data_IF_016499496758
#
_entry.id   IF_016499496758
#
_cell.length_a   1.000
_cell.length_b   1.000
_cell.length_c   1.000
_cell.angle_alpha   90.00
_cell.angle_beta   90.00
_cell.angle_gamma   90.00
#
_symmetry.space_group_name_H-M   'P 1'
#
loop_
_entity.id
_entity.type
_entity.pdbx_description
1 polymer ?
#
# COMPACT_ATOMS: atom_id res chain seq x y z
N UNK A 1 -70.53 35.82 -14.53
CA UNK A 1 -70.52 34.59 -15.37
C UNK A 1 -69.27 33.57 -14.25
N UNK A 2 -70.03 32.86 -13.53
CA UNK A 2 -69.10 31.49 -13.14
C UNK A 2 -67.61 31.65 -12.23
N UNK A 3 -67.65 31.62 -11.39
CA UNK A 3 -67.44 30.57 -9.97
C UNK A 3 -66.33 29.54 -10.76
N UNK A 4 -65.38 29.63 -10.41
CA UNK A 4 -64.91 28.32 -9.28
C UNK A 4 -63.40 28.62 -9.16
N UNK A 5 -62.79 27.72 -7.94
CA UNK A 5 -61.88 27.58 -7.36
C UNK A 5 -61.63 25.95 -7.12
N UNK A 6 -60.46 25.12 -6.31
CA UNK A 6 -59.52 24.57 -6.84
C UNK A 6 -59.26 23.50 -6.90
N UNK A 7 -58.26 22.34 -7.44
CA UNK A 7 -58.21 21.24 -7.28
C UNK A 7 -56.57 20.79 -7.35
N UNK A 8 -55.87 20.72 -6.10
CA UNK A 8 -54.16 20.12 -6.55
C UNK A 8 -54.38 18.59 -7.09
N UNK A 9 -53.59 18.39 -7.43
CA UNK A 9 -53.16 16.48 -7.29
C UNK A 9 -51.42 16.81 -6.52
N UNK A 10 -51.95 15.92 -5.86
CA UNK A 10 -50.02 14.99 -4.87
C UNK A 10 -49.51 14.63 -6.02
N UNK A 11 -48.16 14.99 -5.88
CA UNK A 11 -47.13 14.75 -6.49
C UNK A 11 -46.49 13.60 -5.31
N UNK A 12 -46.91 12.20 -5.75
CA UNK A 12 -46.23 11.37 -5.03
C UNK A 12 -44.64 11.03 -5.45
N UNK A 13 -43.96 11.34 -4.66
CA UNK A 13 -42.18 11.66 -4.88
C UNK A 13 -41.86 9.55 -4.51
N UNK A 14 -41.87 9.09 -5.59
CA UNK A 14 -41.22 7.83 -5.77
C UNK A 14 -39.69 8.02 -5.57
N UNK A 15 -38.94 7.90 -4.36
CA UNK A 15 -37.45 7.70 -4.30
C UNK A 15 -37.29 6.11 -5.27
N UNK A 16 -36.80 6.06 -6.24
CA UNK A 16 -36.72 4.91 -7.44
C UNK A 16 -34.68 4.94 -6.79
N UNK A 17 -34.30 4.82 -5.70
CA UNK A 17 -32.79 4.18 -5.58
C UNK A 17 -32.42 3.42 -6.69
N UNK A 18 -32.04 3.54 -7.92
CA UNK A 18 -31.68 3.36 -9.10
C UNK A 18 -29.97 3.03 -8.78
N UNK A 19 -29.88 1.58 -8.39
CA UNK A 19 -27.87 1.44 -8.51
C UNK A 19 -27.76 0.84 -10.29
N UNK A 20 -27.41 2.16 -10.94
CA UNK A 20 -26.91 1.54 -12.37
C UNK A 20 -25.30 1.25 -12.05
N UNK A 21 -25.15 0.19 -12.50
CA UNK A 21 -23.97 -0.37 -12.78
C UNK A 21 -23.48 -0.20 -13.72
N UNK A 22 -22.84 1.27 -14.39
CA UNK A 22 -21.99 1.36 -15.59
C UNK A 22 -20.77 0.44 -15.92
N UNK A 23 -21.43 -0.06 -16.69
CA UNK A 23 -20.16 -1.22 -17.86
C UNK A 23 -19.26 -0.23 -18.42
N UNK A 24 -18.53 0.72 -17.67
CA UNK A 24 -17.67 1.37 -18.38
C UNK A 24 -15.69 0.68 -19.16
N UNK A 25 -15.46 0.97 -20.33
CA UNK A 25 -14.59 0.64 -21.51
C UNK A 25 -13.21 1.18 -20.76
N UNK A 26 -12.52 0.71 -19.53
CA UNK A 26 -11.17 0.93 -18.99
C UNK A 26 -10.53 0.40 -19.79
N UNK A 27 -9.06 0.76 -20.09
CA UNK A 27 -7.70 0.29 -20.59
C UNK A 27 -7.68 -1.15 -19.47
N UNK A 28 -7.89 -2.04 -20.14
CA UNK A 28 -7.48 -3.01 -18.88
C UNK A 28 -5.98 -3.32 -18.78
N UNK A 29 -5.08 -3.53 -17.55
CA UNK A 29 -4.05 -4.01 -17.38
C UNK A 29 -3.56 -5.04 -17.19
N UNK A 30 -2.39 -5.87 -17.70
CA UNK A 30 -2.12 -6.77 -17.75
C UNK A 30 -1.61 -7.49 -16.19
N UNK A 31 -2.13 -9.07 -15.88
CA UNK A 31 -1.75 -9.13 -14.48
C UNK A 31 -0.51 -9.50 -14.53
N UNK A 32 0.40 -8.78 -13.62
CA UNK A 32 2.06 -9.01 -13.70
C UNK A 32 1.84 -10.44 -13.52
N UNK A 33 3.44 -10.94 -13.64
CA UNK A 33 4.15 -12.01 -14.14
C UNK A 33 4.06 -13.13 -13.39
N UNK A 34 4.06 -14.25 -13.12
CA UNK A 34 3.95 -15.09 -12.05
C UNK A 34 5.10 -14.80 -11.55
N UNK A 35 5.29 -14.57 -10.07
CA UNK A 35 5.88 -14.71 -8.85
C UNK A 35 6.81 -16.54 -8.87
N UNK A 36 7.84 -16.14 -9.15
CA UNK A 36 8.74 -17.24 -9.15
C UNK A 36 8.44 -18.35 -7.89
N UNK A 37 8.33 -17.61 -6.79
CA UNK A 37 8.10 -18.26 -5.84
C UNK A 37 6.77 -19.06 -5.75
N UNK A 38 5.35 -18.45 -6.25
CA UNK A 38 3.94 -18.87 -6.18
C UNK A 38 3.66 -19.05 -7.54
N UNK A 39 4.97 -19.88 -8.30
CA UNK A 39 4.37 -20.59 -9.17
C UNK A 39 3.98 -22.37 -8.49
N UNK A 40 3.99 -23.13 -9.98
CA UNK A 40 3.49 -24.14 -9.54
C UNK A 40 4.84 -24.92 -8.80
N UNK A 41 5.80 -24.85 -8.82
CA UNK A 41 7.49 -25.47 -8.28
C UNK A 41 7.07 -24.87 -6.93
N UNK A 42 6.92 -23.77 -6.49
CA UNK A 42 6.74 -22.89 -5.33
C UNK A 42 5.45 -23.26 -3.83
N UNK A 43 5.15 -22.40 -3.53
CA UNK A 43 3.73 -22.42 -2.80
C UNK A 43 2.58 -21.83 -3.46
N UNK A 44 1.44 -22.58 -2.90
CA UNK A 44 0.41 -21.85 -3.36
C UNK A 44 -0.07 -20.53 -2.71
N UNK A 45 -0.06 -19.15 -2.88
CA UNK A 45 -0.03 -18.27 -1.95
C UNK A 45 -2.25 -18.42 -1.97
N UNK A 46 -2.82 -19.21 -2.82
CA UNK A 46 -4.58 -19.29 -3.06
C UNK A 46 -4.96 -20.28 -1.96
N UNK A 47 -3.89 -21.33 -1.30
CA UNK A 47 -4.37 -21.97 -0.86
C UNK A 47 -5.60 -21.90 0.26
N UNK A 48 -5.60 -20.42 0.91
CA UNK A 48 -6.12 -20.53 1.90
C UNK A 48 -6.63 -19.36 1.87
N UNK A 49 -7.13 -18.74 0.45
CA UNK A 49 -7.97 -17.73 -0.15
C UNK A 49 -9.29 -17.62 0.76
N UNK A 50 -9.77 -16.75 1.62
CA UNK A 50 -11.15 -16.99 2.02
C UNK A 50 -12.23 -17.66 1.07
N UNK A 51 -13.27 -18.11 1.71
CA UNK A 51 -14.38 -18.59 0.50
C UNK A 51 -15.16 -17.71 -0.30
N UNK A 52 -15.81 -16.11 0.34
CA UNK A 52 -15.83 -15.17 -0.03
C UNK A 52 -15.17 -14.51 -1.24
N UNK A 53 -13.90 -14.56 -0.79
CA UNK A 53 -12.65 -13.98 -1.97
C UNK A 53 -12.73 -14.89 -2.88
N UNK A 54 -12.80 -16.25 -2.98
CA UNK A 54 -12.63 -16.97 -4.77
C UNK A 54 -13.83 -16.36 -5.72
N UNK A 55 -13.06 -15.28 -6.17
CA UNK A 55 -13.81 -14.56 -7.66
C UNK A 55 -12.78 -14.03 -8.32
N UNK A 56 -13.26 -14.05 -9.80
CA UNK A 56 -12.96 -13.19 -10.67
C UNK A 56 -12.72 -11.95 -10.29
N UNK A 57 -14.02 -11.68 -9.25
CA UNK A 57 -14.46 -10.05 -8.81
C UNK A 57 -13.13 -9.86 -7.37
N UNK A 58 -12.45 -8.80 -7.26
CA UNK A 58 -12.07 -8.74 -6.45
C UNK A 58 -12.40 -6.73 -6.04
N UNK A 59 -12.34 -6.47 -4.52
CA UNK A 59 -12.36 -5.50 -3.90
C UNK A 59 -11.19 -5.14 -3.29
N UNK A 60 -10.52 -3.76 -3.78
CA UNK A 60 -9.73 -3.14 -2.81
C UNK A 60 -10.54 -1.72 -1.78
N UNK A 61 -9.59 -1.54 -0.56
CA UNK A 61 -10.86 -0.24 -0.26
C UNK A 61 -9.63 0.60 -1.02
N UNK A 62 -10.45 2.06 -0.37
CA UNK A 62 -9.58 3.43 -1.17
C UNK A 62 -9.75 4.05 -0.02
N UNK A 63 -8.56 4.92 0.29
CA UNK A 63 -8.02 6.31 0.69
C UNK A 63 -7.86 7.22 -0.45
N UNK A 64 -8.26 8.37 -0.68
CA UNK A 64 -7.53 9.00 -1.80
C UNK A 64 -8.02 10.59 -1.42
N UNK A 65 -7.03 11.44 -1.16
CA UNK A 65 -6.89 13.06 -0.88
C UNK A 65 -6.64 13.70 -2.57
N UNK A 66 -7.22 12.79 -3.32
CA UNK A 66 -7.29 13.23 -4.90
C UNK A 66 -9.15 13.82 -5.12
N UNK A 67 -8.67 15.06 -5.76
CA UNK A 67 -10.68 15.68 -6.32
C UNK A 67 -11.65 14.65 -6.81
N UNK A 68 -12.31 14.52 -6.66
CA UNK A 68 -13.20 13.82 -7.13
C UNK A 68 -13.62 14.06 -8.32
N UNK A 69 -13.71 13.52 -9.54
CA UNK A 69 -13.89 13.91 -11.15
C UNK A 69 -15.46 14.40 -11.04
N UNK A 70 -15.79 15.18 -11.18
CA UNK A 70 -17.38 15.81 -11.45
C UNK A 70 -17.54 15.91 -13.32
N UNK A 71 -18.36 15.05 -13.28
CA UNK A 71 -18.00 15.04 -15.15
C UNK A 71 -19.05 15.53 -15.79
N UNK A 72 -18.08 16.35 -15.64
CA UNK A 72 -18.79 17.91 -16.75
C UNK A 72 -18.56 18.00 -18.53
N UNK A 73 -18.48 16.85 -19.14
CA UNK A 73 -18.36 16.91 -20.42
C UNK A 73 -18.00 18.28 -21.09
N UNK A 74 -18.29 19.38 -20.42
CA UNK A 74 -18.01 20.65 -21.62
C UNK A 74 -17.28 21.42 -21.03
N UNK A 75 -16.27 20.58 -20.34
CA UNK A 75 -14.89 21.26 -19.80
C UNK A 75 -13.51 21.23 -21.01
N UNK A 76 -13.57 20.25 -21.64
CA UNK A 76 -12.55 20.00 -22.53
C UNK A 76 -11.25 19.28 -21.78
N UNK A 77 -11.67 18.71 -20.65
CA UNK A 77 -10.48 18.02 -19.77
C UNK A 77 -9.92 16.53 -21.11
N UNK A 78 -9.16 16.61 -20.55
CA UNK A 78 -8.45 15.45 -21.70
C UNK A 78 -9.46 13.96 -21.03
N UNK A 79 -9.61 12.96 -21.74
CA UNK A 79 -9.78 11.81 -21.02
C UNK A 79 -8.68 11.50 -20.17
N UNK A 80 -9.02 10.56 -19.15
CA UNK A 80 -8.26 9.58 -18.36
C UNK A 80 -7.86 8.87 -19.07
N UNK A 81 -6.44 8.18 -19.41
CA UNK A 81 -5.76 7.44 -20.28
C UNK A 81 -6.88 6.02 -19.55
N UNK A 82 -7.45 5.75 -18.56
CA UNK A 82 -8.10 4.20 -18.26
C UNK A 82 -9.53 4.50 -18.47
N UNK A 83 -10.05 5.32 -19.24
CA UNK A 83 -11.58 5.60 -19.50
C UNK A 83 -12.23 5.70 -18.57
N UNK A 84 -12.40 5.97 -17.33
CA UNK A 84 -13.34 5.92 -16.06
C UNK A 84 -12.63 7.44 -15.19
N UNK A 85 -13.54 8.23 -14.98
CA UNK A 85 -12.97 9.59 -14.05
C UNK A 85 -13.74 9.68 -12.99
N UNK A 86 -13.39 8.21 -12.04
CA UNK A 86 -13.59 9.15 -10.87
C UNK A 86 -12.91 9.95 -9.68
N UNK A 87 -11.77 10.37 -10.08
CA UNK A 87 -10.64 11.31 -9.62
C UNK A 87 -9.97 11.93 -10.03
N UNK A 88 -9.51 12.92 -10.07
CA UNK A 88 -8.74 13.81 -11.14
C UNK A 88 -7.50 13.68 -10.31
N UNK A 89 -6.34 14.53 -10.75
CA UNK A 89 -4.84 14.62 -10.42
C UNK A 89 -4.68 15.71 -9.41
N UNK A 90 -6.16 16.14 -9.43
CA UNK A 90 -5.65 17.64 -8.42
C UNK A 90 -6.28 17.26 -6.89
N UNK A 91 -5.46 17.70 -5.87
CA UNK A 91 -5.67 17.69 -4.62
C UNK A 91 -6.97 18.49 -4.07
N UNK A 92 -7.60 17.61 -3.64
CA UNK A 92 -8.80 17.50 -2.50
C UNK A 92 -8.59 18.27 -1.23
N UNK A 93 -8.79 18.95 -0.06
CA UNK A 93 -9.16 19.51 1.22
C UNK A 93 -9.49 18.27 1.82
N UNK A 94 -10.17 17.26 1.44
CA UNK A 94 -10.83 16.15 2.05
C UNK A 94 -10.20 14.30 1.20
N UNK A 95 -9.89 13.81 2.30
CA UNK A 95 -9.80 12.53 2.14
C UNK A 95 -10.89 11.44 1.88
N UNK A 96 -11.08 11.00 0.48
CA UNK A 96 -12.07 10.58 0.29
C UNK A 96 -11.79 8.89 0.31
N UNK A 97 -12.81 8.28 1.28
CA UNK A 97 -13.21 6.75 1.44
C UNK A 97 -14.27 6.21 0.31
N UNK A 98 -13.93 5.06 0.41
CA UNK A 98 -14.69 3.95 -0.67
C UNK A 98 -14.18 2.29 -0.90
N UNK A 99 -14.57 1.93 -1.98
CA UNK A 99 -14.22 0.50 -2.76
C UNK A 99 -14.49 0.42 -3.69
N UNK A 100 -13.28 0.05 -4.47
CA UNK A 100 -13.07 0.02 -5.87
C UNK A 100 -13.19 -1.66 -6.19
N UNK A 101 -13.84 -1.93 -7.36
CA UNK A 101 -14.25 -3.49 -7.88
C UNK A 101 -13.52 -3.45 -8.94
N UNK A 102 -12.73 -4.56 -8.92
CA UNK A 102 -11.23 -4.99 -10.15
C UNK A 102 -12.03 -6.23 -10.82
N UNK A 103 -12.66 -6.42 -11.84
CA UNK A 103 -12.49 -7.72 -12.75
C UNK A 103 -11.33 -7.94 -13.17
N UNK A 104 -11.24 -9.14 -12.88
CA UNK A 104 -9.81 -10.00 -13.56
C UNK A 104 -10.28 -10.69 -14.51
N UNK A 105 -10.55 -10.23 -15.65
CA UNK A 105 -10.99 -11.11 -17.07
C UNK A 105 -9.82 -12.16 -18.00
N UNK A 106 -10.42 -13.36 -17.92
CA UNK A 106 -9.05 -14.16 -18.32
C UNK A 106 -9.89 -14.73 -19.54
N UNK A 107 -9.25 -15.99 -20.20
CA UNK A 107 -10.03 -16.62 -21.42
C UNK A 107 -11.13 -17.44 -21.51
N UNK A 108 -10.64 -17.56 -20.23
CA UNK A 108 -11.89 -18.82 -19.16
C UNK A 108 -12.55 -18.18 -17.80
N UNK A 109 -13.69 -17.97 -17.76
CA UNK A 109 -14.39 -17.69 -16.45
C UNK A 109 -14.19 -18.26 -15.49
N UNK A 110 -13.89 -17.93 -14.33
CA UNK A 110 -14.18 -18.42 -13.03
C UNK A 110 -12.87 -18.41 -12.05
N UNK A 111 -12.64 -18.60 -10.95
CA UNK A 111 -11.61 -18.83 -9.84
C UNK A 111 -10.35 -19.48 -9.53
N UNK A 112 -10.97 -21.12 -10.63
CA UNK A 112 -10.02 -22.09 -10.37
C UNK A 112 -9.05 -21.78 -11.98
N UNK A 113 -9.52 -21.15 -12.92
CA UNK A 113 -8.83 -21.12 -14.19
C UNK A 113 -8.01 -19.67 -13.92
N UNK A 114 -8.47 -18.80 -13.14
CA UNK A 114 -7.17 -17.57 -12.85
C UNK A 114 -6.37 -17.96 -11.84
N UNK A 115 -6.31 -18.74 -10.85
CA UNK A 115 -5.56 -19.61 -9.85
C UNK A 115 -4.74 -20.42 -10.59
N UNK A 116 -5.58 -21.28 -11.74
CA UNK A 116 -4.39 -21.68 -12.32
C UNK A 116 -3.50 -21.00 -13.41
N UNK A 117 -4.01 -20.30 -13.96
CA UNK A 117 -3.31 -19.09 -14.91
C UNK A 117 -2.46 -18.10 -14.01
N UNK A 118 -2.37 -17.22 -12.74
CA UNK A 118 -1.73 -16.89 -12.31
C UNK A 118 -0.51 -17.99 -10.89
N UNK A 119 -0.84 -18.99 -11.57
CA UNK A 119 0.52 -19.87 -10.68
C UNK A 119 1.46 -20.64 -12.48
N UNK A 120 1.39 -20.09 -13.28
CA UNK A 120 1.97 -20.44 -14.54
C UNK A 120 2.98 -19.72 -14.60
N UNK A 121 4.05 -19.70 -14.78
CA UNK A 121 5.65 -18.78 -15.60
C UNK A 121 5.16 -18.15 -16.82
N UNK A 122 5.14 -19.50 -17.81
CA UNK A 122 4.98 -18.84 -19.10
C UNK A 122 3.38 -19.00 -19.83
N UNK A 123 2.36 -17.62 -18.94
CA UNK A 123 1.10 -17.92 -19.71
C UNK A 123 0.99 -17.88 -21.05
N UNK A 124 0.09 -18.40 -21.36
CA UNK A 124 -0.60 -18.03 -22.55
C UNK A 124 -1.37 -17.17 -23.49
N UNK A 125 -2.23 -16.80 -22.22
CA UNK A 125 -2.55 -15.63 -22.27
C UNK A 125 -2.98 -14.90 -21.21
N UNK A 126 -2.09 -13.73 -20.54
CA UNK A 126 -2.21 -12.87 -19.46
C UNK A 126 -4.02 -12.37 -18.94
N UNK A 127 -4.40 -12.77 -17.92
CA UNK A 127 -6.02 -11.94 -17.72
C UNK A 127 -5.09 -10.45 -17.33
N UNK A 128 -6.31 -10.13 -17.42
CA UNK A 128 -6.45 -8.48 -17.34
C UNK A 128 -7.32 -8.30 -16.31
N UNK A 129 -6.77 -7.17 -16.07
CA UNK A 129 -7.42 -6.65 -15.00
C UNK A 129 -7.95 -4.98 -15.37
N UNK A 130 -9.19 -4.87 -14.53
CA UNK A 130 -10.36 -3.74 -14.96
C UNK A 130 -11.04 -3.45 -13.82
N UNK A 131 -10.66 -2.01 -13.73
CA UNK A 131 -11.45 -1.42 -12.21
C UNK A 131 -13.30 -1.40 -13.30
N UNK A 132 -14.25 -1.92 -12.62
CA UNK A 132 -15.78 -2.03 -12.91
C UNK A 132 -16.73 -1.16 -12.12
N UNK A 133 -16.12 -0.56 -10.86
CA UNK A 133 -16.82 -0.30 -10.06
C UNK A 133 -16.08 0.97 -8.82
N UNK A 134 -16.62 2.19 -8.28
CA UNK A 134 -16.52 2.64 -7.49
C UNK A 134 -17.50 2.78 -6.29
N UNK A 135 -17.85 2.35 -5.40
CA UNK A 135 -18.66 2.91 -3.94
C UNK A 135 -18.02 3.71 -2.97
N UNK A 136 -18.58 5.09 -3.21
CA UNK A 136 -17.88 5.94 -1.96
C UNK A 136 -18.69 5.85 -0.69
N UNK A 137 -17.83 6.16 0.52
CA UNK A 137 -18.30 5.64 1.72
C UNK A 137 -18.67 7.35 2.17
N UNK A 138 -17.92 8.39 1.50
CA UNK A 138 -18.02 9.28 1.82
C UNK A 138 -16.38 10.10 1.75
N UNK A 139 -16.35 11.55 2.47
CA UNK A 139 -15.52 11.89 2.68
C UNK A 139 -15.22 12.55 3.96
N UNK A 140 -12.96 12.69 4.16
CA UNK A 140 -13.17 13.37 5.49
C UNK A 140 -12.24 14.60 5.46
N UNK A 141 -12.34 15.63 6.11
CA UNK A 141 -11.68 16.76 6.30
C UNK A 141 -9.78 16.33 6.47
N UNK A 142 -9.29 16.59 5.75
CA UNK A 142 -7.65 16.44 5.99
C UNK A 142 -6.84 17.95 5.52
N UNK A 143 -7.48 19.03 5.79
CA UNK A 143 -6.81 20.18 5.44
C UNK A 143 -7.16 21.03 6.57
N UNK A 144 -7.74 22.18 6.16
CA UNK A 144 -8.83 23.30 7.19
C UNK A 144 -9.87 22.74 6.71
N UNK A 145 -10.39 22.87 8.02
CA UNK A 145 -11.64 23.04 7.92
C UNK A 145 -12.74 23.66 6.82
N UNK A 146 -13.81 23.60 6.42
CA UNK A 146 -14.51 24.34 5.94
C UNK A 146 -15.20 25.26 6.72
N UNK A 147 -15.02 26.86 6.58
CA UNK A 147 -15.89 26.99 7.02
C UNK A 147 -17.40 27.22 7.60
N UNK A 148 -17.86 26.31 6.57
CA UNK A 148 -19.30 25.86 6.80
C UNK A 148 -20.37 24.36 6.10
N UNK A 149 -19.12 23.26 5.27
CA UNK A 149 -19.71 22.34 4.66
C UNK A 149 -20.04 20.85 4.83
N UNK A 150 -19.52 20.64 5.84
CA UNK A 150 -19.82 19.56 6.75
C UNK A 150 -20.36 18.98 7.73
N UNK A 151 -21.43 18.65 8.24
CA UNK A 151 -21.44 18.15 9.78
C UNK A 151 -20.60 17.26 10.25
N UNK A 152 -20.26 17.56 11.41
CA UNK A 152 -19.58 16.59 12.33
C UNK A 152 -20.24 14.91 11.74
N UNK A 153 -21.21 14.82 11.86
CA UNK A 153 -21.97 13.53 11.66
C UNK A 153 -21.88 12.88 10.46
N UNK A 154 -21.69 13.39 9.44
CA UNK A 154 -21.28 13.01 8.00
C UNK A 154 -19.78 12.42 7.81
N UNK A 155 -18.87 13.70 8.27
CA UNK A 155 -17.54 12.70 8.69
C UNK A 155 -17.35 11.50 9.50
N UNK A 156 -18.08 11.98 10.49
CA UNK A 156 -18.20 10.40 11.56
C UNK A 156 -18.89 9.25 10.64
N UNK A 157 -19.72 8.90 9.86
CA UNK A 157 -20.33 8.38 9.27
C UNK A 157 -19.64 7.68 8.03
N UNK A 158 -18.81 8.69 7.29
CA UNK A 158 -17.70 7.77 6.23
C UNK A 158 -16.45 6.91 7.12
N UNK A 159 -16.07 7.87 8.39
CA UNK A 159 -15.13 6.96 9.03
C UNK A 159 -15.47 5.47 9.57
N UNK A 160 -17.05 5.51 10.33
CA UNK A 160 -17.97 4.29 10.64
C UNK A 160 -18.01 3.43 9.35
N UNK A 161 -18.57 4.01 8.19
CA UNK A 161 -18.58 2.91 6.86
C UNK A 161 -17.30 2.93 6.36
N UNK A 162 -16.08 3.35 6.16
CA UNK A 162 -14.89 2.44 5.95
C UNK A 162 -14.09 1.64 7.00
N UNK A 163 -14.29 2.06 8.56
CA UNK A 163 -13.69 0.92 9.25
C UNK A 163 -14.88 -0.11 9.55
N UNK A 164 -16.00 0.18 9.29
CA UNK A 164 -16.68 -1.17 9.15
C UNK A 164 -16.30 -2.11 7.84
N UNK A 165 -16.18 -1.74 6.87
CA UNK A 165 -15.63 -2.42 5.49
C UNK A 165 -14.25 -3.09 5.75
N UNK A 166 -13.51 -2.43 6.44
CA UNK A 166 -12.19 -2.57 7.30
C UNK A 166 -12.34 -4.12 8.01
N UNK A 167 -13.38 -3.95 9.18
CA UNK A 167 -13.63 -4.85 9.77
C UNK A 167 -14.20 -6.14 9.28
N UNK A 168 -14.76 -6.01 8.08
CA UNK A 168 -15.51 -6.95 7.51
C UNK A 168 -14.68 -7.51 6.65
N UNK A 169 -14.13 -7.17 6.06
CA UNK A 169 -12.58 -7.64 5.31
C UNK A 169 -11.92 -8.24 6.71
N UNK A 170 -11.87 -7.81 7.27
CA UNK A 170 -10.18 -8.75 8.57
C UNK A 170 -11.21 -10.23 8.82
N UNK A 171 -12.89 -10.15 9.06
CA UNK A 171 -13.39 -10.80 10.05
C UNK A 171 -13.21 -12.12 9.10
N UNK A 172 -13.55 -11.74 7.67
CA UNK A 172 -13.51 -12.79 6.65
C UNK A 172 -12.35 -13.35 6.22
N UNK A 173 -10.69 -12.85 6.31
CA UNK A 173 -9.70 -13.20 6.33
C UNK A 173 -9.33 -13.99 7.79
N UNK A 174 -7.82 -15.06 7.41
CA UNK A 174 -7.27 -15.20 8.69
C UNK A 174 -6.73 -14.33 9.04
N UNK A 175 -5.99 -13.58 7.77
CA UNK A 175 -4.92 -13.15 8.89
C UNK A 175 -6.02 -11.49 8.75
N UNK A 176 -5.49 -10.62 10.06
CA UNK A 176 -5.85 -9.42 10.68
C UNK A 176 -5.02 -8.25 10.15
N UNK A 177 -4.39 -8.82 9.15
CA UNK A 177 -3.53 -7.46 8.82
C UNK A 177 -4.31 -6.57 7.65
N UNK A 178 -3.65 -5.36 7.65
CA UNK A 178 -3.77 -4.49 7.03
C UNK A 178 -3.06 -4.16 6.04
N UNK A 179 -3.12 -3.93 4.58
CA UNK A 179 -2.19 -3.96 3.25
C UNK A 179 -2.08 -2.44 3.07
N UNK A 180 -1.36 -1.12 3.19
CA UNK A 180 -1.69 -0.34 2.79
C UNK A 180 -0.09 -0.42 1.73
N UNK A 181 -0.81 0.55 -0.04
CA UNK A 181 -0.13 0.44 -1.09
C UNK A 181 -0.21 2.14 -1.23
N UNK A 182 1.01 2.87 -1.68
CA UNK A 182 1.11 3.73 -1.83
C UNK A 182 2.08 3.69 -3.10
N UNK A 183 1.23 4.14 -4.24
CA UNK A 183 1.63 4.36 -5.52
C UNK A 183 2.99 5.52 -6.10
N UNK A 184 3.73 5.62 -6.97
CA UNK A 184 4.83 6.61 -7.63
C UNK A 184 4.23 7.88 -8.10
N UNK A 185 4.80 8.50 -8.76
CA UNK A 185 4.38 9.61 -9.46
C UNK A 185 3.87 9.26 -10.81
N UNK A 186 3.19 10.20 -11.43
CA UNK A 186 2.69 10.08 -12.62
C UNK A 186 1.92 8.90 -13.05
N UNK A 187 0.76 8.03 -11.83
CA UNK A 187 -0.09 7.12 -11.94
C UNK A 187 -1.26 7.72 -11.93
N UNK A 188 -2.51 6.86 -12.39
CA UNK A 188 -3.86 7.32 -12.79
C UNK A 188 -4.14 6.61 -11.03
N UNK A 189 -5.58 7.44 -11.41
CA UNK A 189 -6.01 6.45 -10.42
C UNK A 189 -6.66 5.22 -10.45
N UNK A 190 -6.97 4.70 -11.37
CA UNK A 190 -7.08 3.24 -11.80
C UNK A 190 -6.49 2.58 -11.53
N UNK A 191 -5.44 2.64 -12.77
CA UNK A 191 -3.51 2.20 -12.50
C UNK A 191 -3.19 1.27 -11.48
N UNK A 192 -3.38 2.83 -10.07
CA UNK A 192 -3.31 2.71 -8.53
C UNK A 192 -3.93 1.65 -8.06
N UNK A 193 -5.63 1.55 -8.59
CA UNK A 193 -6.29 0.46 -8.22
C UNK A 193 -5.94 -1.22 -8.99
N UNK A 194 -5.48 -1.14 -9.95
CA UNK A 194 -5.49 -2.53 -10.39
C UNK A 194 -4.11 -2.75 -9.78
N UNK A 195 -3.06 -2.10 -9.89
CA UNK A 195 -1.86 -2.29 -9.15
C UNK A 195 -1.86 -2.75 -8.00
N UNK A 196 -2.98 -2.41 -6.88
CA UNK A 196 -2.97 -2.90 -5.72
C UNK A 196 -4.02 -4.03 -5.86
N UNK A 197 -4.78 -3.76 -6.63
CA UNK A 197 -5.60 -5.30 -6.50
C UNK A 197 -4.27 -6.61 -7.28
N UNK A 198 -4.09 -6.71 -8.01
CA UNK A 198 -2.66 -7.55 -8.70
C UNK A 198 -1.76 -7.76 -7.51
N UNK A 199 -1.04 -7.05 -6.38
CA UNK A 199 -0.69 -6.97 -5.24
C UNK A 199 -1.39 -8.15 -3.95
N UNK A 200 -2.89 -7.63 -4.43
CA UNK A 200 -3.68 -8.32 -3.09
C UNK A 200 -3.98 -10.03 -3.46
N UNK A 201 -4.35 -9.73 -4.60
CA UNK A 201 -4.06 -11.25 -5.33
C UNK A 201 -3.15 -12.29 -5.01
N UNK A 202 -2.01 -11.92 -5.18
CA UNK A 202 -0.76 -12.81 -5.33
C UNK A 202 -0.36 -12.85 -3.40
N UNK A 203 -0.92 -11.94 -2.28
CA UNK A 203 -0.98 -12.23 -1.03
C UNK A 203 -2.02 -13.13 -0.38
N UNK A 204 -2.87 -13.69 -1.47
CA UNK A 204 -3.54 -14.78 -1.61
C UNK A 204 -5.07 -14.31 -1.20
N UNK A 205 -5.38 -12.68 -0.82
CA UNK A 205 -6.21 -12.29 -0.81
C UNK A 205 -6.96 -12.56 0.49
N UNK A 206 -5.61 -12.33 1.91
CA UNK A 206 -5.66 -12.82 3.07
C UNK A 206 -5.63 -11.66 4.02
N UNK A 207 -6.18 -10.83 4.52
CA UNK A 207 -6.29 -9.63 5.01
C UNK A 207 -7.46 -8.52 4.21
N UNK A 208 -7.00 -7.19 4.46
CA UNK A 208 -8.13 -5.88 3.95
C UNK A 208 -6.54 -5.40 3.27
N UNK A 209 -6.58 -5.14 2.34
CA UNK A 209 -5.85 -4.03 0.98
C UNK A 209 -5.99 -2.27 0.82
N UNK A 210 -6.09 -2.01 1.30
CA UNK A 210 -6.50 -0.11 0.66
C UNK A 210 -5.24 0.56 -0.55
N UNK A 211 -5.40 1.14 -1.28
CA UNK A 211 -5.14 1.63 -1.74
C UNK A 211 -5.13 2.98 -1.40
N UNK A 212 -4.10 3.63 -0.91
CA UNK A 212 -3.48 5.01 -0.95
C UNK A 212 -3.66 5.91 -2.47
N UNK A 213 -4.38 7.04 -2.37
CA UNK A 213 -4.16 7.38 -3.79
C UNK A 213 -3.84 8.97 -3.55
N UNK A 214 -2.72 9.23 -3.39
CA UNK A 214 -1.88 10.79 -3.03
C UNK A 214 -2.57 11.41 -4.94
N UNK A 215 -2.22 13.04 -5.06
CA UNK A 215 -2.77 13.75 -6.37
C UNK A 215 -1.20 13.53 -7.06
N UNK A 216 -0.85 12.84 -7.69
CA UNK A 216 0.64 12.96 -8.23
C UNK A 216 -0.05 13.16 -9.82
N UNK A 217 0.87 14.14 -10.47
CA UNK A 217 0.40 14.95 -12.19
C UNK A 217 0.67 13.93 -12.67
N UNK A 218 -0.03 14.00 -13.88
CA UNK A 218 0.32 13.22 -15.19
C UNK A 218 1.35 14.13 -15.81
N UNK A 219 1.72 14.72 -15.51
CA UNK A 219 2.92 15.65 -16.36
C UNK A 219 4.36 15.80 -15.72
N UNK A 220 5.05 15.41 -16.39
CA UNK A 220 6.82 15.31 -16.32
C UNK A 220 7.21 16.58 -16.01
N UNK A 221 6.33 17.58 -16.54
CA UNK A 221 7.33 18.94 -16.35
C UNK A 221 6.87 20.04 -15.14
N UNK A 222 6.16 19.37 -14.18
CA UNK A 222 6.09 19.79 -12.79
C UNK A 222 6.21 18.98 -11.51
N UNK A 223 7.35 18.49 -12.03
CA UNK A 223 8.14 17.44 -10.99
C UNK A 223 8.28 17.58 -9.54
N UNK A 224 8.84 19.19 -9.46
CA UNK A 224 8.94 19.72 -8.15
C UNK A 224 7.87 20.16 -7.48
N UNK A 225 6.72 20.58 -8.10
CA UNK A 225 5.08 20.95 -7.84
C UNK A 225 4.74 19.49 -6.73
N UNK A 226 5.21 18.29 -7.37
CA UNK A 226 4.78 17.01 -6.73
C UNK A 226 5.27 16.68 -5.53
N UNK A 227 6.68 17.15 -5.14
CA UNK A 227 7.56 16.79 -3.86
C UNK A 227 6.58 17.91 -3.34
N UNK A 228 5.64 19.13 -3.12
CA UNK A 228 4.98 20.00 -2.24
C UNK A 228 3.67 19.31 -2.43
N UNK A 229 2.88 18.24 -3.20
CA UNK A 229 2.03 17.65 -2.87
C UNK A 229 2.20 16.39 -2.39
N UNK A 230 3.16 15.63 -2.18
CA UNK A 230 3.66 14.54 -1.39
C UNK A 230 4.05 14.87 -0.26
N UNK A 231 4.41 15.94 0.17
CA UNK A 231 4.39 16.51 1.34
C UNK A 231 3.07 16.89 2.13
N UNK A 232 1.95 17.11 1.16
CA UNK A 232 0.89 17.53 2.08
C UNK A 232 0.00 16.43 2.16
N UNK A 233 0.27 15.48 0.66
CA UNK A 233 -0.98 13.80 1.48
C UNK A 233 0.28 13.28 2.90
N UNK A 234 0.99 13.40 3.15
CA UNK A 234 1.66 12.81 5.04
C UNK A 234 0.60 13.16 5.58
N UNK A 235 -0.12 14.11 5.85
CA UNK A 235 -0.96 14.70 7.04
C UNK A 235 -2.47 13.68 6.62
N UNK A 236 -2.65 13.79 5.15
CA UNK A 236 -3.82 12.64 5.35
C UNK A 236 -3.88 11.25 5.45
N UNK A 237 -2.32 10.80 5.37
CA UNK A 237 -2.18 9.41 5.40
C UNK A 237 -1.58 9.17 6.85
N UNK A 238 -1.14 10.00 7.66
CA UNK A 238 -1.42 10.04 8.85
C UNK A 238 -2.30 9.62 9.76
N UNK A 239 -3.34 10.22 9.31
CA UNK A 239 -4.91 10.44 9.46
C UNK A 239 -5.59 9.00 9.58
N UNK A 240 -5.03 8.58 8.42
CA UNK A 240 -5.64 7.32 7.70
C UNK A 240 -5.15 6.11 9.03
N UNK A 241 -3.62 5.70 8.88
CA UNK A 241 -3.15 5.31 9.78
C UNK A 241 -3.70 5.33 11.03
N UNK A 242 -3.94 6.41 11.75
CA UNK A 242 -4.24 6.60 13.48
C UNK A 242 -5.38 6.26 12.95
N UNK A 243 -6.61 6.35 11.96
CA UNK A 243 -7.91 6.06 12.00
C UNK A 243 -7.96 4.29 12.29
N UNK A 244 -7.27 3.76 11.58
CA UNK A 244 -7.34 2.22 10.88
C UNK A 244 -6.78 1.26 12.17
N UNK A 245 -5.84 2.00 13.30
CA UNK A 245 -5.42 1.71 14.23
C UNK A 245 -6.58 1.91 15.81
N UNK A 246 -7.33 2.65 15.30
CA UNK A 246 -8.38 3.12 16.39
C UNK A 246 -9.47 2.37 16.16
N UNK A 247 -10.21 2.66 15.39
CA UNK A 247 -11.47 2.04 14.65
C UNK A 247 -11.80 0.88 14.04
N UNK A 248 -10.23 -0.23 13.97
CA UNK A 248 -10.59 -1.11 13.25
C UNK A 248 -10.12 -2.32 14.07
N UNK A 249 -10.21 -3.92 14.15
CA UNK A 249 -9.93 -4.88 14.67
C UNK A 249 -8.31 -5.45 14.31
N UNK A 250 -7.89 -4.36 13.42
CA UNK A 250 -6.95 -4.86 12.84
C UNK A 250 -5.35 -5.29 14.05
N UNK A 251 -4.58 -6.57 13.19
CA UNK A 251 -3.37 -6.85 13.79
C UNK A 251 -2.08 -5.70 13.73
N UNK A 252 -1.59 -6.08 12.45
CA UNK A 252 -0.43 -5.68 11.98
C UNK A 252 -1.63 -4.29 10.71
N UNK A 253 -0.95 -3.48 10.78
CA UNK A 253 -0.34 -2.46 9.15
C UNK A 253 0.59 -2.51 8.45
N UNK A 254 0.60 -2.84 7.71
CA UNK A 254 2.07 -3.07 6.50
C UNK A 254 1.71 -1.69 5.73
N UNK A 255 2.69 -1.06 5.14
CA UNK A 255 2.66 -0.65 4.23
C UNK A 255 3.84 -0.94 2.77
N UNK A 256 3.38 -0.84 1.56
CA UNK A 256 4.30 -0.72 0.83
C UNK A 256 3.79 0.61 -0.18
N UNK A 257 5.23 1.13 -0.33
CA UNK A 257 5.65 2.32 -1.04
C UNK A 257 6.62 2.84 -1.87
N UNK A 258 5.85 2.95 -3.01
CA UNK A 258 7.13 3.02 -4.31
C UNK A 258 7.11 4.57 -4.68
N UNK A 259 8.81 4.95 -5.28
CA UNK A 259 8.71 5.79 -5.94
C UNK A 259 8.91 7.28 -4.86
N UNK A 260 8.18 8.31 -5.51
CA UNK A 260 7.48 9.29 -5.02
C UNK A 260 6.24 9.20 -3.77
N UNK A 261 6.00 7.87 -3.86
CA UNK A 261 5.10 7.38 -2.33
C UNK A 261 5.68 7.13 -0.64
N UNK A 262 7.18 7.24 -0.95
CA UNK A 262 8.11 6.85 -0.32
C UNK A 262 8.21 7.67 0.88
N UNK A 263 8.16 9.17 0.05
CA UNK A 263 8.55 10.30 1.73
C UNK A 263 6.67 10.50 1.86
N UNK A 264 5.79 10.06 1.21
CA UNK A 264 4.18 10.32 1.98
C UNK A 264 4.71 8.74 3.80
N UNK A 265 4.87 7.58 3.30
CA UNK A 265 5.08 6.72 4.13
C UNK A 265 6.01 6.94 5.77
N UNK A 266 6.95 7.80 4.78
CA UNK A 266 8.25 7.79 5.77
C UNK A 266 7.89 9.19 7.29
N UNK A 267 7.46 9.98 6.21
CA UNK A 267 7.12 11.46 7.10
C UNK A 267 6.21 11.14 7.90
N UNK A 268 4.94 10.56 7.66
CA UNK A 268 3.52 9.88 8.22
C UNK A 268 4.42 9.52 10.10
N UNK A 269 4.96 8.47 9.62
CA UNK A 269 5.92 7.31 10.58
C UNK A 269 6.75 8.53 11.38
N UNK A 270 7.33 9.54 11.03
CA UNK A 270 8.03 10.50 11.33
C UNK A 270 7.32 11.32 12.56
N UNK A 271 6.09 11.33 11.65
CA UNK A 271 5.19 12.36 12.84
C UNK A 271 4.41 11.86 13.84
N UNK A 272 4.00 10.95 13.36
CA UNK A 272 3.49 9.43 14.54
C UNK A 272 4.65 9.52 15.43
N UNK A 273 6.31 9.46 15.02
CA UNK A 273 7.14 9.25 16.30
C UNK A 273 6.98 10.27 16.99
N UNK A 274 7.25 11.62 16.84
CA UNK A 274 7.49 12.85 17.43
C UNK A 274 6.32 12.87 17.73
N UNK A 275 5.07 13.15 17.85
CA UNK A 275 3.91 13.06 18.42
C UNK A 275 4.33 12.15 20.00
N UNK A 276 4.78 11.49 19.61
CA UNK A 276 5.18 10.41 20.78
C UNK A 276 6.54 10.22 21.50
N UNK A 277 7.43 11.17 21.55
CA UNK A 277 8.90 11.42 21.37
C UNK A 277 9.39 11.06 22.86
N UNK A 278 8.55 11.15 24.09
CA UNK A 278 8.99 10.91 25.42
C UNK A 278 9.00 9.17 25.70
N UNK A 279 8.09 8.54 24.99
CA UNK A 279 8.05 7.40 24.47
C UNK A 279 8.75 6.55 23.71
N UNK A 280 9.29 5.03 23.91
CA UNK A 280 9.98 4.58 23.67
C UNK A 280 8.86 3.83 21.89
N UNK A 281 10.16 3.69 20.74
CA UNK A 281 9.41 3.49 19.58
C UNK A 281 8.80 2.60 19.47
N UNK A 282 8.73 1.39 20.08
CA UNK A 282 8.08 0.15 20.42
C UNK A 282 6.81 0.88 20.85
N UNK A 283 6.37 1.64 21.98
CA UNK A 283 5.27 2.13 22.23
C UNK A 283 4.52 2.95 21.14
N UNK A 284 4.76 3.57 20.23
CA UNK A 284 4.23 4.29 18.96
C UNK A 284 4.20 2.73 18.23
N UNK A 285 4.98 1.92 17.69
CA UNK A 285 4.60 0.84 17.30
C UNK A 285 3.38 -0.04 17.42
N UNK A 286 3.18 -0.08 19.19
CA UNK A 286 1.94 -0.69 19.57
C UNK A 286 0.68 -0.20 19.16
N UNK A 287 0.80 1.07 19.54
CA UNK A 287 -0.30 2.24 19.63
C UNK A 287 -0.95 2.35 17.84
N UNK A 288 0.31 2.47 17.13
CA UNK A 288 -0.56 2.66 15.59
C UNK A 288 -0.45 1.12 14.95
N UNK A 289 -0.17 0.22 15.65
CA UNK A 289 -0.15 -1.44 15.08
C UNK A 289 0.89 -1.49 13.83
N UNK A 290 2.00 -0.73 13.37
CA UNK A 290 3.34 -0.92 12.48
C UNK A 290 3.80 -2.18 12.35
N UNK A 291 3.30 -2.96 11.15
CA UNK A 291 4.05 -4.22 11.02
C UNK A 291 5.43 -3.90 10.05
N UNK A 292 5.31 -3.87 9.05
CA UNK A 292 6.03 -3.51 7.81
C UNK A 292 6.34 -2.27 7.07
N UNK A 293 7.35 -1.65 6.80
CA UNK A 293 7.36 -0.59 5.98
C UNK A 293 8.20 -1.06 4.70
N UNK A 294 7.72 -1.65 3.77
CA UNK A 294 8.73 -1.66 2.47
C UNK A 294 8.60 -0.34 1.45
N UNK A 295 9.48 -0.11 1.24
CA UNK A 295 9.90 1.15 0.43
C UNK A 295 10.58 0.51 -0.88
N UNK A 296 10.02 0.80 -2.31
CA UNK A 296 10.49 0.29 -3.42
C UNK A 296 11.16 1.72 -4.38
N UNK A 297 11.74 1.58 -4.59
CA UNK A 297 12.97 2.70 -5.64
C UNK A 297 12.53 4.08 -4.95
N UNK A 298 12.64 3.78 -3.91
CA UNK A 298 12.17 5.38 -2.75
C UNK A 298 12.72 6.80 -3.57
N UNK A 299 12.05 7.61 -3.88
CA UNK A 299 12.37 8.93 -4.25
C UNK A 299 12.33 9.59 -3.60
N UNK A 300 13.21 9.67 -2.18
CA UNK A 300 13.43 10.61 -1.19
C UNK A 300 15.06 11.22 -0.87
N UNK A 301 15.06 12.11 -0.71
CA UNK A 301 16.32 12.67 0.05
C UNK A 301 17.17 11.93 0.97
N UNK A 302 18.22 11.95 0.91
CA UNK A 302 18.97 10.81 1.77
C UNK A 302 19.41 11.81 2.97
N UNK A 303 19.19 13.00 3.20
CA UNK A 303 19.01 13.57 4.16
C UNK A 303 17.64 13.54 4.75
N UNK A 304 17.12 13.83 4.65
CA UNK A 304 15.49 14.14 4.59
C UNK A 304 15.19 12.14 5.22
N UNK A 305 15.51 11.35 4.67
CA UNK A 305 15.92 9.67 5.42
C UNK A 305 16.35 9.73 6.41
N UNK A 306 18.08 10.35 6.53
CA UNK A 306 18.03 10.93 7.97
C UNK A 306 17.86 10.95 8.82
N UNK A 307 17.02 12.57 8.61
CA UNK A 307 16.44 12.70 9.61
C UNK A 307 15.58 12.64 10.26
N UNK A 308 14.46 11.92 9.16
CA UNK A 308 13.48 10.46 9.90
C UNK A 308 14.38 9.56 10.80
N UNK A 309 15.30 9.15 10.15
CA UNK A 309 15.97 7.69 10.97
C UNK A 309 16.24 8.41 12.50
N UNK A 310 16.63 9.40 12.65
CA UNK A 310 17.26 10.54 13.49
C UNK A 310 15.94 10.61 14.60
N UNK A 311 14.97 10.94 14.11
CA UNK A 311 14.11 11.16 15.08
C UNK A 311 13.32 9.50 15.00
N UNK A 312 13.28 8.91 14.88
CA UNK A 312 12.90 7.16 14.73
C UNK A 312 11.92 6.78 14.12
N UNK A 313 12.05 7.61 12.72
CA UNK A 313 10.75 6.71 12.27
C UNK A 313 10.95 5.41 11.83
N UNK A 314 12.09 5.09 11.48
CA UNK A 314 12.40 3.05 11.13
C UNK A 314 12.17 2.45 12.37
N UNK A 315 12.39 2.53 13.35
CA UNK A 315 12.18 2.09 14.65
C UNK A 315 10.44 1.87 14.84
N UNK A 316 9.57 2.51 13.89
CA UNK A 316 8.06 2.64 14.42
C UNK A 316 7.59 1.26 13.86
N UNK A 317 8.10 0.59 12.54
CA UNK A 317 7.96 -0.05 12.11
C UNK A 317 8.82 -1.55 12.63
N UNK A 318 8.29 -2.78 12.44
CA UNK A 318 8.76 -4.00 13.55
C UNK A 318 9.90 -4.32 12.43
N UNK A 319 9.96 -3.71 10.96
CA UNK A 319 11.09 -4.14 9.81
C UNK A 319 10.66 -3.05 8.83
N UNK A 320 12.00 -2.78 8.39
CA UNK A 320 11.85 -1.48 6.90
C UNK A 320 12.78 -2.38 6.25
N UNK A 321 12.06 -2.20 4.93
CA UNK A 321 12.63 -2.87 3.80
C UNK A 321 13.15 -2.04 2.95
N UNK A 322 14.06 -1.50 2.30
CA UNK A 322 14.24 -1.01 1.17
C UNK A 322 14.58 -1.51 0.12
N UNK A 323 14.04 -1.81 -0.93
CA UNK A 323 15.21 -2.04 -2.45
C UNK A 323 15.64 -0.68 -3.34
N UNK A 324 16.07 -1.18 -3.85
CA UNK A 324 17.24 -0.27 -4.50
C UNK A 324 18.11 -1.33 -5.76
N UNK A 325 18.37 -0.62 -6.58
CA UNK A 325 19.07 -0.74 -8.11
C UNK A 325 20.55 -0.28 -8.14
N UNK A 326 21.37 -0.76 -7.77
CA UNK A 326 22.81 -0.62 -7.45
C UNK A 326 23.82 -0.72 -9.20
N UNK A 327 23.64 -0.64 -10.13
CA UNK A 327 24.83 -1.07 -10.88
C UNK A 327 24.22 -0.87 -12.53
N UNK A 328 23.27 -0.04 -12.97
CA UNK A 328 22.91 0.29 -13.99
C UNK A 328 22.39 1.74 -14.41
N UNK A 329 23.28 2.14 -15.69
CA UNK A 329 22.70 3.74 -16.19
C UNK A 329 21.58 4.25 -16.23
N UNK A 330 20.61 3.86 -15.84
CA UNK A 330 19.38 4.15 -16.19
C UNK A 330 18.12 4.67 -15.55
N UNK A 331 18.95 5.72 -14.26
CA UNK A 331 17.96 6.51 -13.71
C UNK A 331 18.88 7.63 -13.62
N UNK A 332 18.51 8.21 -15.21
CA UNK A 332 18.84 9.46 -15.70
C UNK A 332 17.21 10.76 -15.50
N UNK A 333 16.94 10.53 -15.01
CA UNK A 333 15.51 11.46 -14.72
C UNK A 333 15.74 11.63 -13.36
N UNK A 334 16.07 11.13 -12.05
CA UNK A 334 15.80 12.11 -11.09
C UNK A 334 17.06 12.81 -10.48
N UNK A 335 18.19 12.82 -10.64
CA UNK A 335 19.80 13.64 -10.97
C UNK A 335 19.67 14.88 -11.41
N UNK A 336 18.49 15.29 -12.22
CA UNK A 336 18.70 16.22 -13.19
C UNK A 336 17.81 17.83 -12.59
N UNK A 337 17.02 17.72 -10.71
CA UNK A 337 16.62 18.75 -10.68
C UNK A 337 16.86 18.75 -9.34
N UNK A 338 17.51 18.33 -8.42
CA UNK A 338 17.73 18.41 -7.03
C UNK A 338 19.60 18.67 -6.35
N UNK A 339 20.19 18.06 -7.23
CA UNK A 339 22.05 18.07 -6.93
C UNK A 339 22.13 17.06 -5.27
N UNK A 340 21.58 16.88 -4.76
CA UNK A 340 21.57 16.12 -4.06
C UNK A 340 21.13 13.96 -4.02
N UNK A 341 22.02 13.31 -3.39
CA UNK A 341 22.00 12.07 -3.16
C UNK A 341 20.49 10.99 -3.01
N UNK A 342 19.25 10.72 -3.45
CA UNK A 342 18.40 9.75 -3.07
C UNK A 342 18.66 8.50 -2.57
N UNK A 343 17.68 8.11 -1.29
CA UNK A 343 17.66 6.79 -0.88
C UNK A 343 17.71 5.78 -1.84
N UNK A 344 16.59 5.85 -3.55
CA UNK A 344 16.37 5.16 -4.00
C UNK A 344 17.94 4.37 -5.06
N UNK A 345 18.52 5.74 -5.09
CA UNK A 345 19.92 5.84 -5.67
C UNK A 345 21.20 4.44 -5.96
N UNK A 346 21.80 4.12 -7.20
CA UNK A 346 22.46 3.06 -7.01
C UNK A 346 23.55 3.21 -5.87
N UNK A 347 24.38 2.51 -5.40
CA UNK A 347 25.46 2.53 -4.17
C UNK A 347 26.69 3.15 -5.07
N UNK A 348 27.11 2.56 -6.25
CA UNK A 348 27.94 3.24 -6.51
C UNK A 348 27.68 4.97 -6.52
N UNK A 349 26.90 5.55 -6.42
CA UNK A 349 26.41 6.82 -6.46
C UNK A 349 26.23 7.59 -4.30
N UNK A 350 26.26 6.34 -4.02
CA UNK A 350 26.73 6.91 -2.60
C UNK A 350 27.70 6.60 -1.88
N UNK A 351 27.97 8.01 -0.84
CA UNK A 351 29.25 7.99 -0.34
C UNK A 351 29.45 6.54 0.36
N UNK A 352 30.66 6.36 1.26
CA UNK A 352 30.76 4.99 1.99
C UNK A 352 30.16 5.70 3.44
N UNK A 353 29.67 7.09 3.68
CA UNK A 353 29.57 7.48 5.07
C UNK A 353 27.95 6.93 4.72
N UNK A 354 27.12 7.78 3.96
CA UNK A 354 25.54 6.94 3.41
C UNK A 354 25.18 5.51 3.89
N UNK A 355 26.33 4.62 3.26
CA UNK A 355 26.10 3.23 3.23
C UNK A 355 26.48 2.45 4.59
N UNK A 356 27.71 3.07 5.43
CA UNK A 356 27.57 2.99 6.78
C UNK A 356 26.76 3.55 7.31
N UNK A 357 26.02 4.57 7.55
CA UNK A 357 24.70 4.66 8.08
C UNK A 357 23.48 3.90 8.12
N UNK A 358 23.30 3.78 6.34
CA UNK A 358 22.47 2.73 6.21
C UNK A 358 22.72 1.58 6.88
N UNK A 359 23.23 1.19 6.32
CA UNK A 359 23.89 -0.47 7.76
C UNK A 359 23.56 -0.44 8.84
N UNK A 360 24.18 0.37 9.72
CA UNK A 360 24.35 0.57 11.19
C UNK A 360 22.83 0.57 11.69
N UNK A 361 21.34 0.62 11.14
CA UNK A 361 19.92 0.70 11.41
C UNK A 361 20.01 -0.17 11.57
N UNK A 362 19.41 -0.73 13.08
CA UNK A 362 18.94 -1.76 13.37
C UNK A 362 17.59 -1.39 13.06
N UNK A 363 17.16 -3.13 12.47
CA UNK A 363 15.51 -3.38 11.72
C UNK A 363 15.28 -2.38 10.01
N UNK A 364 16.32 -2.30 9.91
CA UNK A 364 16.20 -1.88 8.48
C UNK A 364 17.27 -2.99 7.34
N UNK A 365 16.14 -3.55 6.43
CA UNK A 365 16.92 -4.24 5.22
C UNK A 365 17.18 -3.58 3.96
N UNK A 366 18.35 -3.48 3.41
CA UNK A 366 18.67 -2.98 2.01
C UNK A 366 18.74 -3.95 1.29
N UNK A 367 17.57 -4.27 0.04
CA UNK A 367 17.81 -5.75 -0.96
C UNK A 367 18.04 -4.93 -2.33
N UNK A 368 19.24 -4.90 -3.03
CA UNK A 368 19.62 -4.56 -4.27
C UNK A 368 19.05 -5.46 -5.28
N UNK A 369 18.31 -4.99 -6.25
CA UNK A 369 17.74 -5.84 -7.03
C UNK A 369 18.62 -5.84 -8.08
N UNK A 370 19.70 -5.42 -8.51
CA UNK A 370 20.16 -5.28 -10.20
C UNK A 370 20.60 -6.80 -10.73
N UNK A 371 20.82 -7.40 -10.06
CA UNK A 371 21.10 -8.89 -10.32
C UNK A 371 19.67 -9.79 -10.57
N UNK A 372 18.76 -9.25 -10.29
CA UNK A 372 16.98 -9.51 -10.98
C UNK A 372 16.96 -9.01 -12.35
N UNK A 373 17.31 -7.83 -12.32
CA UNK A 373 17.34 -6.96 -13.34
C UNK A 373 18.21 -7.27 -14.54
N UNK A 374 19.01 -7.99 -14.70
CA UNK A 374 20.13 -8.41 -15.33
C UNK A 374 19.74 -9.84 -15.73
N UNK A 375 19.13 -10.48 -15.42
CA UNK A 375 18.76 -12.06 -15.56
C UNK A 375 17.75 -12.01 -16.19
N UNK A 376 16.81 -10.83 -16.54
CA UNK A 376 15.81 -11.06 -17.77
C UNK A 376 15.92 -10.30 -18.51
N UNK A 377 17.30 -9.72 -19.01
CA UNK A 377 17.43 -9.11 -19.99
C UNK A 377 16.20 -7.60 -20.06
N UNK A 378 15.71 -7.49 -19.38
CA UNK A 378 14.69 -6.41 -19.39
C UNK A 378 15.28 -4.88 -19.05
N UNK A 379 14.92 -4.33 -19.37
CA UNK A 379 15.58 -2.60 -19.16
C UNK A 379 13.92 -2.30 -18.41
N UNK A 380 13.72 -2.98 -16.88
CA UNK A 380 12.20 -3.16 -16.49
C UNK A 380 12.51 -1.35 -15.62
N UNK A 381 12.03 -0.33 -16.23
CA UNK A 381 12.09 1.25 -15.90
C UNK A 381 11.64 0.75 -14.24
N UNK A 382 11.06 2.03 -13.78
CA UNK A 382 11.16 1.81 -11.89
C UNK A 382 9.72 1.31 -11.80
N UNK A 383 9.18 -0.07 -12.20
CA UNK A 383 8.37 -0.45 -12.05
C UNK A 383 8.75 -2.21 -12.03
N UNK A 384 9.85 -2.26 -11.29
CA UNK A 384 10.10 -3.53 -11.28
C UNK A 384 9.84 -4.77 -9.80
N UNK A 385 9.28 -4.05 -9.24
CA UNK A 385 8.79 -4.00 -8.20
C UNK A 385 7.34 -5.55 -8.38
N UNK A 386 6.75 -5.21 -9.02
CA UNK A 386 5.79 -6.22 -10.34
C UNK A 386 6.04 -6.49 -11.21
N UNK A 387 6.82 -6.11 -12.50
CA UNK A 387 7.26 -6.67 -13.63
C UNK A 387 8.29 -7.82 -13.45
N UNK A 388 8.94 -7.75 -12.52
CA UNK A 388 9.98 -8.63 -12.15
C UNK A 388 9.79 -9.63 -11.33
N UNK A 389 9.95 -11.00 -11.33
CA UNK A 389 8.97 -12.16 -10.52
C UNK A 389 9.91 -12.62 -9.46
N UNK A 390 11.32 -12.49 -9.44
CA UNK A 390 11.86 -12.30 -8.27
C UNK A 390 11.63 -11.24 -6.96
N UNK A 391 11.46 -10.22 -8.29
CA UNK A 391 11.29 -9.07 -6.77
C UNK A 391 10.18 -8.95 -6.12
N UNK A 392 9.07 -9.31 -6.83
CA UNK A 392 8.19 -9.52 -6.77
C UNK A 392 7.73 -10.69 -5.13
N UNK A 393 8.64 -11.93 -6.09
CA UNK A 393 8.13 -12.60 -5.04
C UNK A 393 8.74 -11.95 -3.57
N UNK A 394 9.77 -11.33 -3.87
CA UNK A 394 11.05 -11.19 -2.36
C UNK A 394 9.74 -9.87 -1.85
N UNK A 395 9.48 -8.95 -2.30
CA UNK A 395 8.45 -7.76 -2.13
C UNK A 395 7.29 -8.76 -1.04
N UNK A 396 6.69 -9.41 -1.83
CA UNK A 396 5.14 -10.62 -1.30
C UNK A 396 5.35 -11.40 -0.11
N UNK A 397 6.55 -12.05 -0.19
CA UNK A 397 7.11 -12.78 1.08
C UNK A 397 7.67 -11.85 2.35
N UNK A 398 7.95 -10.55 2.08
CA UNK A 398 8.82 -9.53 2.90
C UNK A 398 7.02 -8.87 3.64
N UNK A 399 6.60 -8.39 2.78
CA UNK A 399 5.13 -7.28 3.00
C UNK A 399 3.70 -8.83 3.70
N UNK A 400 3.97 -10.05 3.00
CA UNK A 400 2.79 -10.63 4.01
C UNK A 400 3.20 -11.76 4.57
N UNK A 401 4.15 -11.97 4.72
CA UNK A 401 4.65 -13.27 5.60
C UNK A 401 5.50 -12.72 6.47
N UNK A 402 5.89 -11.67 6.32
CA UNK A 402 7.33 -11.12 7.67
C UNK A 402 8.18 -11.71 7.87
N UNK A 403 8.85 -12.20 6.95
CA UNK A 403 10.28 -13.07 6.54
C UNK A 403 11.46 -12.53 6.47
N UNK A 404 12.28 -12.38 7.06
CA UNK A 404 13.60 -11.77 7.35
C UNK A 404 14.01 -12.20 5.83
N UNK A 405 15.43 -11.61 5.25
CA UNK A 405 15.90 -11.76 3.96
C UNK A 405 16.51 -13.11 3.64
N UNK A 406 17.25 -13.43 4.60
CA UNK A 406 17.79 -15.09 4.63
C UNK A 406 16.76 -15.64 4.42
N UNK A 407 15.44 -15.68 5.59
CA UNK A 407 14.33 -16.47 4.94
C UNK A 407 13.74 -16.68 4.03
N UNK A 408 13.94 -15.25 3.08
CA UNK A 408 13.45 -15.36 1.60
C UNK A 408 14.21 -15.93 0.51
N UNK A 409 15.37 -16.08 0.98
CA UNK A 409 16.64 -16.31 0.05
C UNK A 409 17.48 -15.48 -0.26
N UNK A 410 17.52 -14.57 0.03
CA UNK A 410 18.73 -13.35 -0.26
C UNK A 410 19.74 -13.59 0.39
N UNK A 411 20.90 -13.46 -0.24
CA UNK A 411 22.25 -13.68 0.54
C UNK A 411 22.59 -12.21 0.61
N UNK A 412 23.83 -11.35 1.78
CA UNK A 412 23.70 -10.78 2.07
C UNK A 412 25.71 -10.52 1.13
N UNK A 413 25.58 -9.25 0.48
CA UNK A 413 26.98 -9.12 0.06
C UNK A 413 28.32 -8.47 0.76
N UNK A 414 29.17 -9.27 0.54
CA UNK A 414 30.38 -9.12 2.17
C UNK A 414 31.14 -7.59 1.36
N UNK A 415 30.33 -7.17 0.32
CA UNK A 415 31.59 -6.08 0.71
C UNK A 415 30.39 -4.86 0.44
N UNK A 416 29.67 -4.54 0.01
CA UNK A 416 28.61 -3.58 -0.07
C UNK A 416 27.33 -4.20 1.53
N UNK A 417 27.49 -4.94 2.05
CA UNK A 417 26.93 -5.08 3.54
C UNK A 417 25.18 -5.07 3.10
N UNK A 418 24.68 -5.07 1.84
CA UNK A 418 23.30 -4.86 1.73
C UNK A 418 22.95 -6.36 1.00
N UNK A 419 21.36 -6.91 0.74
CA UNK A 419 20.82 -7.99 0.79
C UNK A 419 21.08 -8.36 -1.54
N UNK A 420 21.17 -9.18 -1.74
CA UNK A 420 20.66 -9.42 -2.91
C UNK A 420 20.15 -10.83 -3.19
N UNK A 421 20.18 -10.95 -4.55
CA UNK A 421 19.62 -12.12 -5.22
C UNK A 421 20.70 -12.84 -5.66
N UNK A 422 20.95 -13.69 -5.35
CA UNK A 422 21.77 -15.40 -5.48
C UNK A 422 21.64 -15.58 -7.27
N UNK A 423 22.22 -16.36 -7.99
CA UNK A 423 21.71 -17.27 -8.83
C UNK A 423 21.17 -18.31 -8.84
N UNK A 424 20.86 -18.51 -7.36
CA UNK A 424 19.63 -19.81 -7.25
C UNK A 424 18.66 -19.24 -6.49
N UNK A 425 17.97 -18.06 -6.47
CA UNK A 425 17.51 -17.47 -5.72
C UNK A 425 16.20 -18.42 -5.91
N UNK A 426 15.59 -18.46 -7.43
CA UNK A 426 14.49 -19.00 -7.64
C UNK A 426 13.70 -20.43 -7.02
N UNK A 427 14.78 -21.43 -6.63
CA UNK A 427 14.78 -22.70 -5.92
C UNK A 427 14.51 -22.03 -4.08
N UNK A 428 15.49 -21.37 -3.88
CA UNK A 428 15.44 -20.82 -2.22
C UNK A 428 13.98 -19.71 -2.20
N UNK A 429 13.50 -18.80 -3.11
CA UNK A 429 12.62 -18.25 -3.37
C UNK A 429 10.88 -19.50 -3.11
N UNK A 430 10.70 -20.48 -3.80
CA UNK A 430 10.30 -21.75 -3.88
C UNK A 430 10.05 -22.31 -2.74
N UNK A 431 11.21 -22.60 -2.27
CA UNK A 431 11.01 -23.25 -0.51
C UNK A 431 10.60 -21.85 0.53
N UNK A 432 11.06 -20.94 0.28
CA UNK A 432 10.49 -19.63 1.35
C UNK A 432 8.58 -19.69 1.29
N UNK A 433 8.37 -19.88 0.02
CA UNK A 433 6.90 -19.41 -0.35
C UNK A 433 6.48 -21.00 0.33
N UNK A 434 6.83 -22.70 0.15
CA UNK A 434 6.87 -23.46 0.66
C UNK A 434 6.09 -23.39 1.31
N UNK A 435 7.27 -23.20 3.03
CA UNK A 435 7.10 -23.19 3.95
C UNK A 435 6.04 -22.08 4.78
N UNK A 436 5.58 -21.03 3.80
CA UNK A 436 4.86 -19.94 4.43
C UNK A 436 3.29 -20.34 4.01
N UNK A 437 3.19 -21.14 2.78
CA UNK A 437 1.75 -21.29 2.22
C UNK A 437 1.38 -22.91 2.61
N UNK A 438 0.80 -22.98 3.93
CA UNK A 438 0.96 -24.21 4.40
C UNK A 438 -0.88 -24.17 4.42
N UNK A 439 -1.55 -25.64 4.19
CA UNK A 439 -2.80 -25.63 4.26
C UNK A 439 -3.38 -25.22 6.07
N UNK A 440 -4.13 -24.41 6.37
CA UNK A 440 -4.64 -23.98 7.53
C UNK A 440 -4.67 -25.33 8.39
N UNK A 441 -4.13 -25.77 9.56
CA UNK A 441 -4.30 -26.32 10.70
C UNK A 441 -5.59 -26.60 10.58
N UNK A 442 -5.83 -27.81 10.44
CA UNK A 442 -7.85 -27.70 11.04
C UNK A 442 -7.50 -27.32 12.68
N UNK A 443 -8.33 -26.10 12.82
CA UNK A 443 -8.85 -25.52 14.58
C UNK A 443 -9.64 -26.34 14.73
N UNK A 444 -9.40 -27.20 15.25
CA UNK A 444 -10.72 -28.25 16.17
C UNK A 444 -10.83 -26.98 17.82
N UNK A 445 -12.24 -26.41 17.48
CA UNK A 445 -12.52 -25.60 18.23
C UNK A 445 -12.28 -25.88 19.47
N UNK A 446 -11.02 -25.50 20.27
CA UNK A 446 -10.78 -25.76 21.63
C UNK A 446 -11.59 -24.29 22.62
N UNK A 447 -12.50 -24.78 23.14
CA UNK A 447 -13.13 -24.07 24.04
C UNK A 447 -11.82 -22.99 24.77
N UNK A 448 -12.25 -21.85 24.97
CA UNK A 448 -11.42 -20.77 25.70
C UNK A 448 -11.52 -21.09 26.99
N UNK A 449 -10.48 -21.30 27.49
CA UNK A 449 -10.24 -21.36 28.98
C UNK A 449 -10.62 -20.00 29.56
N UNK A 450 -11.11 -19.97 30.76
CA UNK A 450 -11.75 -19.40 32.23
C UNK A 450 -10.19 -18.46 32.39
N UNK A 451 -10.98 -16.81 32.03
CA UNK A 451 -9.67 -15.73 33.25
C UNK A 451 -9.66 -15.83 34.32
N UNK A 452 -8.60 -16.16 34.90
CA UNK A 452 -8.20 -15.95 36.29
C UNK A 452 -7.14 -15.05 36.65
N UNK A 453 -7.45 -14.29 37.58
CA UNK A 453 -6.96 -12.43 37.41
C UNK A 453 -5.84 -13.42 38.92
N UNK A 454 -4.81 -12.76 38.64
CA UNK A 454 -3.38 -12.08 39.56
C UNK A 454 -2.32 -12.23 39.10
N UNK A 455 -1.78 -11.42 39.04
CA UNK A 455 -0.30 -11.00 38.86
C UNK A 455 0.61 -9.33 39.17
N UNK A 456 0.88 -9.56 40.89
CA UNK A 456 1.74 -9.03 41.37
C UNK A 456 2.60 -7.83 40.76
N UNK A 457 2.43 -6.30 41.12
CA UNK A 457 3.65 -5.71 40.01
C UNK A 457 5.07 -5.86 39.99
N UNK A 458 5.91 -6.01 39.22
CA UNK A 458 7.69 -5.72 39.16
C UNK A 458 7.60 -4.68 39.76
N UNK A 459 9.18 -4.53 40.23
CA UNK A 459 9.78 -3.10 41.11
C UNK A 459 10.40 -2.16 40.25
N UNK A 460 10.54 -1.09 41.12
CA UNK A 460 10.83 0.12 39.59
C UNK A 460 12.81 0.09 39.42
N UNK A 461 12.46 -0.53 38.11
CA UNK A 461 13.79 0.04 37.50
C UNK A 461 14.57 1.77 37.27
N UNK A 462 15.11 1.96 37.14
CA UNK A 462 16.02 3.46 37.34
C UNK A 462 15.27 4.20 35.99
N UNK A 463 14.91 5.34 35.77
CA UNK A 463 15.17 5.91 34.38
C UNK A 463 16.24 6.81 33.84
N UNK A 464 16.49 6.48 32.62
CA UNK A 464 17.55 7.22 31.65
C UNK A 464 17.21 8.64 31.29
N UNK A 465 17.49 9.50 32.47
CA UNK A 465 17.04 10.96 32.61
C UNK A 465 18.74 11.71 32.83
N UNK A 466 19.85 11.15 32.10
CA UNK A 466 21.12 11.15 32.53
C UNK A 466 21.87 11.80 31.36
N UNK A 467 21.48 12.02 29.80
CA UNK A 467 21.94 11.52 28.74
C UNK A 467 21.72 13.14 27.80
N UNK A 468 20.57 13.99 28.23
CA UNK A 468 20.65 15.52 27.39
C UNK A 468 20.85 16.74 28.69
N UNK A 469 21.58 17.56 28.33
CA UNK A 469 22.02 18.76 29.03
C UNK A 469 20.09 19.75 28.53
N UNK A 470 19.35 20.24 29.52
CA UNK A 470 18.58 21.14 29.09
C UNK A 470 19.16 22.33 29.41
N UNK A 471 19.06 23.04 27.89
CA UNK A 471 19.21 23.95 27.50
C UNK A 471 19.45 23.96 25.44
N UNK A 472 18.34 24.14 25.18
CA UNK A 472 17.97 24.43 23.72
C UNK A 472 16.83 24.37 23.18
#
# INVERSE_FOLDING_TARGET
MRMNAPRTPLFARIIVAGVAAVLLAGCAETLMPTPVGFDKSGGDPFLNTPPSMQSTSLSVLVAADRKPAVHDATRGDPPSKSGVDFFTNERDTSMQLGRATIEFTAREPGWDYLVKESRTEDRRSDPTLKMIGYESFGSVWVEMPPLNETPPEAEEAAIAAFAQAVNAGLSASRSKDIYVFIHGFNTSFVDNMTLGAEMFHYLGRDGVFINYGWPSQDSVFDYSADKSTASASTRPFRLLLTRLANRSNVEQIHILAHSAGAPIAVEALRQLRLMHFSEPAAATRTRYKIGRLVLVAPDMDLGDFGNAVADGATAVPERTTIYISSRDKALDISAWIGGFARLGEPLSVLTPKNIAFLNAQEGVDIVDVFLAERMFGSWLGHSYFHDDDWVSTDVLLALGHGLLPDARGLVRDPQESVFTFPADYPAKAAAAALRVCQPAAAVVPTAAPAANSAATPPAAEKSAADLFPEDW
#
